data_IF_075242891782
#
_entry.id   IF_075242891782
#
_cell.length_a   1.000
_cell.length_b   1.000
_cell.length_c   1.000
_cell.angle_alpha   90.00
_cell.angle_beta   90.00
_cell.angle_gamma   90.00
#
_symmetry.space_group_name_H-M   'P 1'
#
loop_
_entity.id
_entity.type
_entity.pdbx_description
1 polymer ?
#
# COMPACT_ATOMS: atom_id res chain seq x y z
N UNK A 1 17.07 -8.33 30.21
CA UNK A 1 17.47 -8.19 29.49
C UNK A 1 16.91 -9.31 27.94
N UNK A 2 17.80 -9.77 27.12
CA UNK A 2 17.48 -10.73 25.84
C UNK A 2 16.27 -11.66 26.41
N UNK A 3 16.51 -12.06 27.21
CA UNK A 3 15.01 -13.15 27.86
C UNK A 3 13.22 -12.01 28.18
N UNK A 4 13.70 -11.20 28.43
CA UNK A 4 12.72 -10.28 28.70
C UNK A 4 11.91 -9.67 27.27
N UNK A 5 12.88 -9.16 26.48
CA UNK A 5 12.55 -8.65 25.24
C UNK A 5 12.10 -9.95 24.36
N UNK A 6 12.38 -10.90 23.97
CA UNK A 6 11.92 -11.92 23.43
C UNK A 6 11.01 -12.96 23.76
N UNK A 7 10.56 -12.54 25.26
CA UNK A 7 8.36 -12.79 26.29
C UNK A 7 7.96 -11.82 25.79
N UNK A 8 8.62 -10.90 25.72
CA UNK A 8 7.28 -9.62 25.14
C UNK A 8 7.00 -9.94 23.49
N UNK A 9 7.95 -9.90 22.64
CA UNK A 9 8.07 -10.26 21.49
C UNK A 9 7.08 -11.31 21.12
N UNK A 10 7.07 -13.00 21.90
CA UNK A 10 6.13 -13.42 21.46
C UNK A 10 4.92 -13.45 22.59
N UNK A 11 4.50 -12.77 23.61
CA UNK A 11 3.66 -12.25 24.07
C UNK A 11 2.03 -12.75 23.29
N UNK A 12 2.00 -12.65 22.06
CA UNK A 12 1.16 -12.49 21.23
C UNK A 12 0.58 -14.29 20.88
N UNK A 13 1.51 -14.83 20.80
CA UNK A 13 1.36 -16.01 20.67
C UNK A 13 0.97 -17.09 21.83
N UNK A 14 1.26 -16.44 22.98
CA UNK A 14 0.64 -16.96 24.07
C UNK A 14 -1.32 -16.86 23.88
N UNK A 15 -1.92 -15.87 23.25
CA UNK A 15 -3.19 -16.54 23.37
C UNK A 15 -3.56 -17.49 22.74
N UNK A 16 -4.53 -17.90 23.15
CA UNK A 16 -4.92 -19.51 22.90
C UNK A 16 -5.62 -19.28 21.01
N UNK A 17 -6.56 -17.96 20.79
CA UNK A 17 -6.68 -18.27 19.57
C UNK A 17 -5.44 -18.01 18.36
N UNK A 18 -4.57 -17.22 18.78
CA UNK A 18 -3.30 -17.11 17.77
C UNK A 18 -2.48 -18.78 17.38
N UNK A 19 -2.46 -19.58 18.73
CA UNK A 19 -1.92 -20.68 18.91
C UNK A 19 -3.15 -21.48 18.12
N UNK A 20 -3.67 -21.72 18.37
CA UNK A 20 -5.01 -22.34 17.19
C UNK A 20 -4.64 -21.97 15.51
N UNK A 21 -4.84 -20.88 15.60
CA UNK A 21 -4.90 -20.39 14.50
C UNK A 21 -3.24 -20.49 13.64
N UNK A 22 -2.17 -21.07 14.41
CA UNK A 22 -1.27 -20.88 13.50
C UNK A 22 -0.48 -22.41 13.98
N UNK A 23 -1.17 -23.22 14.45
CA UNK A 23 -0.81 -24.35 14.57
C UNK A 23 -0.63 -25.34 13.78
N UNK A 24 -1.67 -25.36 12.93
CA UNK A 24 -1.25 -26.14 10.99
C UNK A 24 -1.35 -25.11 10.00
N UNK A 25 -0.62 -25.57 9.11
CA UNK A 25 -0.31 -24.98 8.26
C UNK A 25 -1.39 -25.13 6.65
N UNK A 26 -2.53 -25.17 6.69
CA UNK A 26 -3.43 -25.11 5.00
C UNK A 26 -3.87 -24.37 4.37
N UNK A 27 -2.72 -23.53 4.18
CA UNK A 27 -3.13 -22.40 3.52
C UNK A 27 -2.34 -22.62 2.13
N UNK A 28 -0.59 -23.36 2.26
CA UNK A 28 0.30 -23.72 1.66
C UNK A 28 0.39 -22.50 0.37
N UNK A 29 1.06 -21.56 0.97
CA UNK A 29 1.62 -20.33 0.82
C UNK A 29 2.48 -20.67 -0.23
N UNK A 30 3.61 -21.96 -0.26
CA UNK A 30 4.42 -22.47 -0.72
C UNK A 30 4.04 -22.52 -2.50
N UNK A 31 2.69 -22.71 -2.62
CA UNK A 31 1.51 -23.18 -4.11
C UNK A 31 1.22 -21.79 -4.67
N UNK A 32 0.94 -21.09 -3.83
CA UNK A 32 0.89 -19.58 -4.47
C UNK A 32 1.46 -18.80 -5.64
N UNK A 33 1.19 -19.08 -7.04
CA UNK A 33 1.73 -18.42 -8.00
C UNK A 33 2.50 -19.37 -8.74
N UNK A 34 2.19 -20.97 -8.54
CA UNK A 34 2.25 -22.42 -8.94
C UNK A 34 0.89 -22.71 -9.66
N UNK A 35 -0.46 -22.01 -9.54
CA UNK A 35 -1.60 -22.39 -9.59
C UNK A 35 -2.46 -21.33 -9.55
N UNK A 36 -3.56 -21.29 -10.00
CA UNK A 36 -4.44 -20.31 -10.44
C UNK A 36 -5.44 -20.52 -8.67
N UNK A 37 -4.83 -19.39 -7.92
CA UNK A 37 -6.12 -19.50 -7.06
C UNK A 37 -5.96 -18.22 -6.25
N UNK A 38 -6.65 -18.19 -5.19
CA UNK A 38 -7.30 -16.88 -4.82
C UNK A 38 -7.45 -17.13 -3.25
N UNK A 39 -6.72 -16.32 -2.38
CA UNK A 39 -6.42 -15.99 -0.99
C UNK A 39 -7.12 -15.04 -0.41
N UNK A 40 -8.28 -15.12 0.25
CA UNK A 40 -9.16 -14.14 0.76
C UNK A 40 -8.62 -13.79 2.76
N UNK A 41 -8.44 -12.83 2.74
CA UNK A 41 -7.65 -12.65 4.10
C UNK A 41 -8.69 -11.31 4.76
N UNK A 42 -9.27 -12.01 5.40
CA UNK A 42 -10.53 -10.99 6.25
C UNK A 42 -9.90 -10.57 7.94
N UNK A 43 -9.57 -9.00 7.57
CA UNK A 43 -9.18 -8.12 8.46
C UNK A 43 -10.03 -7.74 9.46
N UNK A 44 -10.26 -7.95 10.91
CA UNK A 44 -11.37 -6.84 11.87
C UNK A 44 -10.95 -5.45 11.58
N UNK A 45 -11.88 -4.41 11.66
CA UNK A 45 -11.28 -3.41 11.09
C UNK A 45 -11.47 -3.24 12.86
N UNK A 46 -12.10 -3.54 13.61
CA UNK A 46 -12.43 -2.61 14.73
C UNK A 46 -11.22 -3.37 15.87
N UNK A 47 -10.91 -4.48 15.48
CA UNK A 47 -9.96 -4.85 16.60
C UNK A 47 -8.33 -5.13 16.03
N UNK A 48 -7.05 -4.34 16.01
CA UNK A 48 -5.87 -4.27 15.73
C UNK A 48 -5.00 -5.33 16.44
N UNK A 49 -5.54 -6.67 17.66
CA UNK A 49 -4.83 -7.21 18.41
C UNK A 49 -4.11 -8.05 17.59
N UNK A 50 -4.77 -8.96 16.01
CA UNK A 50 -4.11 -9.31 15.13
C UNK A 50 -3.75 -8.80 14.19
N UNK A 51 -3.78 -7.68 13.44
CA UNK A 51 -2.77 -7.39 12.65
C UNK A 51 -1.40 -7.52 12.07
N UNK A 52 -0.54 -7.79 13.20
CA UNK A 52 0.47 -8.46 13.12
C UNK A 52 0.40 -9.89 12.33
N UNK A 53 -0.57 -10.85 12.96
CA UNK A 53 -1.15 -11.76 11.88
C UNK A 53 -0.52 -11.67 10.75
N UNK A 54 -1.68 -11.15 9.97
CA UNK A 54 -1.34 -10.35 8.60
C UNK A 54 -0.42 -10.00 7.76
N UNK A 55 0.00 -8.94 8.68
CA UNK A 55 1.50 -8.20 8.48
C UNK A 55 2.81 -9.47 8.34
N UNK A 56 2.85 -9.91 9.29
CA UNK A 56 3.47 -11.59 9.25
C UNK A 56 3.51 -12.55 8.18
N UNK A 57 1.85 -12.73 7.82
CA UNK A 57 1.47 -13.84 6.55
C UNK A 57 1.65 -13.09 5.58
N UNK A 58 1.97 -11.81 5.03
CA UNK A 58 2.08 -11.08 4.21
C UNK A 58 3.60 -11.21 3.71
N UNK A 59 4.00 -11.00 4.79
CA UNK A 59 5.80 -10.97 4.80
C UNK A 59 6.43 -12.59 4.22
N UNK A 60 6.03 -13.43 5.09
CA UNK A 60 6.07 -14.94 4.27
C UNK A 60 5.45 -15.28 3.01
N UNK A 61 4.44 -14.83 2.62
CA UNK A 61 4.21 -14.63 0.88
C UNK A 61 4.92 -14.48 0.47
N UNK A 62 5.31 -12.84 0.58
CA UNK A 62 6.82 -12.50 -0.30
C UNK A 62 8.20 -13.09 -0.58
N UNK A 63 8.41 -13.20 0.71
CA UNK A 63 9.53 -14.24 0.47
C UNK A 63 9.65 -15.27 0.30
N UNK A 64 8.05 -16.31 0.13
CA UNK A 64 7.97 -17.61 -0.07
C UNK A 64 7.88 -17.91 -2.07
N UNK A 65 7.55 -16.49 -2.62
CA UNK A 65 7.15 -16.15 -3.90
C UNK A 65 8.32 -15.84 -4.38
N UNK A 66 9.19 -14.87 -3.92
CA UNK A 66 10.52 -14.42 -4.12
C UNK A 66 11.50 -16.11 -4.22
N UNK A 67 11.34 -16.63 -3.14
CA UNK A 67 12.49 -18.05 -3.20
C UNK A 67 12.03 -19.25 -4.17
N UNK A 68 10.55 -19.33 -4.73
CA UNK A 68 10.12 -20.12 -5.45
C UNK A 68 10.34 -19.02 -7.07
N UNK A 69 10.02 -18.54 -6.95
CA UNK A 69 9.93 -17.52 -8.31
C UNK A 69 11.86 -17.85 -8.72
N UNK A 70 13.19 -17.70 -7.49
CA UNK A 70 14.20 -17.75 -8.11
C UNK A 70 14.59 -19.37 -7.88
N UNK A 71 14.01 -19.82 -7.13
CA UNK A 71 14.59 -21.32 -7.26
C UNK A 71 13.97 -22.28 -7.56
N UNK A 72 12.91 -21.99 -8.06
CA UNK A 72 12.01 -23.21 -9.10
C UNK A 72 11.95 -23.00 -10.41
N UNK A 73 11.99 -21.50 -10.67
CA UNK A 73 11.10 -20.98 -12.07
C UNK A 73 12.45 -20.19 -13.01
N UNK A 74 14.01 -20.30 -12.23
CA UNK A 74 14.45 -19.32 -12.82
C UNK A 74 14.70 -18.02 -13.10
N UNK A 75 13.64 -17.11 -11.87
CA UNK A 75 13.89 -15.49 -11.06
C UNK A 75 12.07 -15.05 -12.21
N UNK A 76 11.33 -16.07 -12.14
CA UNK A 76 9.47 -15.60 -12.69
C UNK A 76 8.65 -16.75 -12.31
N UNK A 77 8.16 -16.24 -11.49
CA UNK A 77 6.57 -17.44 -11.66
C UNK A 77 6.14 -17.48 -12.57
N UNK A 78 5.31 -18.72 -12.95
CA UNK A 78 4.30 -18.96 -13.94
C UNK A 78 3.58 -18.58 -14.10
N UNK A 79 2.56 -18.36 -13.16
CA UNK A 79 1.39 -17.39 -12.85
C UNK A 79 1.46 -16.05 -11.91
N UNK A 80 1.14 -15.30 -12.79
CA UNK A 80 1.04 -13.67 -12.40
C UNK A 80 0.60 -13.49 -10.63
N UNK A 81 0.82 -13.09 -9.28
CA UNK A 81 0.62 -12.74 -8.45
C UNK A 81 0.51 -11.96 -8.38
N UNK A 82 -1.03 -11.17 -8.10
CA UNK A 82 -1.45 -9.86 -7.49
C UNK A 82 -2.45 -9.64 -6.24
N UNK A 83 -1.21 -8.92 -5.47
CA UNK A 83 -1.83 -8.38 -3.92
C UNK A 83 -3.15 -7.68 -4.34
N UNK A 84 -3.87 -7.54 -3.64
CA UNK A 84 -5.23 -6.41 -3.59
C UNK A 84 -5.43 -6.01 -2.01
N UNK A 85 -4.63 -5.17 -1.72
CA UNK A 85 -4.26 -4.37 -0.39
C UNK A 85 -5.23 -3.81 0.23
N UNK A 86 -6.81 -3.85 -0.09
CA UNK A 86 -7.89 -3.05 0.56
C UNK A 86 -7.69 -2.38 1.99
N UNK A 87 -7.82 -1.11 2.29
CA UNK A 87 -7.44 -0.85 3.86
C UNK A 87 -6.40 -1.20 4.46
N UNK A 88 -5.12 -0.91 3.30
CA UNK A 88 -3.92 -1.06 3.83
C UNK A 88 -3.00 -0.84 4.70
N UNK A 89 -3.42 0.48 5.26
CA UNK A 89 -3.20 0.82 6.61
C UNK A 89 -3.74 0.25 8.05
N UNK A 90 -4.51 -0.98 7.58
CA UNK A 90 -5.10 -1.62 8.25
C UNK A 90 -4.39 -2.91 8.89
N UNK A 91 -3.58 -3.32 7.86
CA UNK A 91 -2.80 -4.88 7.88
C UNK A 91 -1.24 -4.32 8.67
N UNK A 92 -1.22 -3.31 9.15
CA UNK A 92 0.09 -2.87 9.76
C UNK A 92 1.46 -2.78 8.67
N UNK A 93 2.22 -2.55 9.38
CA UNK A 93 3.53 -2.65 8.87
C UNK A 93 4.25 -3.34 8.22
N UNK A 94 4.31 -3.83 7.12
CA UNK A 94 5.29 -5.47 6.36
C UNK A 94 6.43 -4.51 6.34
N UNK A 95 7.34 -5.36 6.94
CA UNK A 95 8.69 -4.64 6.74
C UNK A 95 9.47 -4.70 5.29
N UNK A 96 9.87 -3.90 5.18
CA UNK A 96 10.89 -3.73 3.61
C UNK A 96 9.72 -3.54 2.44
N UNK A 97 8.65 -3.19 3.06
CA UNK A 97 7.48 -3.14 1.99
C UNK A 97 7.76 -2.19 0.45
N UNK A 98 8.86 -1.05 0.98
CA UNK A 98 9.19 -0.48 -0.35
C UNK A 98 10.16 -0.97 -1.47
N UNK A 99 10.78 -2.25 -0.50
CA UNK A 99 12.05 -3.16 -1.66
C UNK A 99 11.05 -3.94 -2.25
N UNK A 100 10.37 -5.07 -1.68
CA UNK A 100 9.13 -5.26 -2.62
C UNK A 100 8.17 -4.70 -3.36
N UNK A 101 7.94 -3.33 -3.22
CA UNK A 101 7.24 -2.56 -4.37
C UNK A 101 8.22 -2.44 -5.68
N UNK A 102 9.61 -2.16 -4.88
CA UNK A 102 10.69 -1.78 -6.07
C UNK A 102 11.30 -3.13 -7.17
N UNK A 103 10.67 -4.12 -6.33
CA UNK A 103 11.26 -5.45 -7.54
C UNK A 103 9.98 -6.44 -7.33
N UNK A 104 9.26 -6.38 -6.68
CA UNK A 104 7.89 -7.84 -7.10
C UNK A 104 7.70 -7.64 -8.55
N UNK A 105 8.13 -6.69 -9.68
CA UNK A 105 7.49 -6.82 -11.26
C UNK A 105 8.22 -7.86 -11.93
N UNK A 106 9.42 -7.41 -11.40
CA UNK A 106 10.47 -8.83 -12.04
C UNK A 106 10.53 -10.25 -11.44
N UNK A 107 9.56 -10.65 -10.80
CA UNK A 107 9.29 -12.04 -10.31
C UNK A 107 7.95 -12.56 -10.21
N UNK A 108 7.31 -11.39 -11.67
CA UNK A 108 5.26 -11.68 -11.70
C UNK A 108 4.61 -11.45 -10.67
N UNK A 109 4.87 -10.65 -10.07
CA UNK A 109 4.12 -10.07 -8.68
C UNK A 109 3.70 -8.54 -9.28
N UNK A 110 2.61 -8.14 -8.69
CA UNK A 110 2.12 -6.86 -8.65
C UNK A 110 1.12 -6.29 -7.34
N UNK A 111 1.15 -5.58 -6.51
CA UNK A 111 0.36 -4.73 -5.62
C UNK A 111 -0.36 -3.77 -6.44
N UNK A 112 -1.45 -3.40 -5.61
CA UNK A 112 -2.63 -2.56 -5.70
C UNK A 112 -2.82 -2.06 -3.98
N UNK A 113 -2.40 -0.84 -3.48
CA UNK A 113 -2.45 -0.53 -2.39
C UNK A 113 -3.47 0.39 -2.55
N UNK A 114 -4.22 0.09 -1.47
CA UNK A 114 -5.30 1.36 -1.47
C UNK A 114 -5.77 1.98 0.03
N UNK A 115 -5.48 3.09 -0.06
CA UNK A 115 -5.49 3.92 1.58
C UNK A 115 -6.70 5.07 1.28
N UNK A 116 -6.53 5.59 2.36
CA UNK A 116 -8.18 6.76 2.55
C UNK A 116 -7.56 7.85 2.21
N UNK A 117 -5.96 7.96 2.84
CA UNK A 117 -5.38 9.02 2.69
C UNK A 117 -3.70 8.75 2.88
N UNK A 118 -3.14 9.99 2.11
CA UNK A 118 -1.62 9.40 2.56
C UNK A 118 -1.15 9.46 3.67
N UNK A 119 -1.86 9.97 4.34
CA UNK A 119 -1.10 10.39 6.01
C UNK A 119 -1.15 9.41 6.95
N UNK A 120 -2.00 8.30 6.35
CA UNK A 120 -1.83 6.83 6.93
C UNK A 120 -0.46 5.89 6.64
N UNK A 121 0.27 5.92 5.31
CA UNK A 121 0.92 5.50 4.82
C UNK A 121 2.21 6.43 5.34
N UNK A 122 2.37 7.60 5.62
CA UNK A 122 3.25 8.34 6.89
C UNK A 122 2.73 8.27 7.89
N UNK A 123 2.34 7.58 8.70
CA UNK A 123 2.47 6.88 10.09
C UNK A 123 3.08 5.38 10.24
N UNK A 124 2.75 5.19 8.88
CA UNK A 124 3.11 3.93 9.20
C UNK A 124 4.70 3.39 8.77
N UNK A 125 4.96 3.78 7.62
CA UNK A 125 6.46 4.17 7.29
C UNK A 125 7.61 5.10 7.56
N UNK A 126 6.85 6.03 8.49
CA UNK A 126 7.79 7.21 9.00
C UNK A 126 8.88 7.92 7.47
N UNK A 127 9.77 7.67 7.41
CA UNK A 127 10.87 8.04 6.49
C UNK A 127 10.79 7.67 4.89
N UNK A 128 10.12 6.61 4.93
CA UNK A 128 10.14 5.66 3.80
C UNK A 128 8.57 5.67 2.83
N UNK A 129 7.86 6.53 3.70
CA UNK A 129 7.04 6.62 3.14
C UNK A 129 6.89 6.73 1.87
N UNK A 130 7.26 7.59 1.22
CA UNK A 130 7.46 8.36 -0.50
C UNK A 130 7.88 7.38 -0.77
N UNK A 131 8.63 6.63 -0.75
CA UNK A 131 8.92 5.05 -1.49
C UNK A 131 8.05 4.37 -2.21
N UNK A 132 7.12 4.13 -1.61
CA UNK A 132 5.58 3.18 -1.83
C UNK A 132 5.30 3.93 -3.04
N UNK A 133 4.86 5.33 -3.01
CA UNK A 133 3.83 5.77 -3.92
C UNK A 133 5.29 5.74 -5.62
N UNK A 134 6.27 6.06 -5.10
CA UNK A 134 6.80 6.32 -6.03
C UNK A 134 7.30 5.26 -6.59
N UNK A 135 7.27 4.25 -5.86
CA UNK A 135 7.57 2.52 -6.53
C UNK A 135 6.02 2.26 -7.23
N UNK A 136 5.30 2.19 -7.63
CA UNK A 136 3.60 2.63 -7.92
C UNK A 136 3.60 3.28 -9.73
N UNK A 137 3.75 2.44 -10.79
CA UNK A 137 3.25 2.76 -11.96
C UNK A 137 2.32 3.93 -12.12
N UNK A 138 1.10 4.03 -11.41
CA UNK A 138 0.08 4.54 -12.00
C UNK A 138 -0.84 4.85 -10.30
N UNK A 139 -1.59 6.00 -9.91
CA UNK A 139 -1.48 6.23 -8.70
C UNK A 139 -2.85 7.14 -9.19
N UNK A 140 -3.88 6.02 -8.15
CA UNK A 140 -5.69 6.55 -8.50
C UNK A 140 -6.06 7.74 -7.58
N UNK A 141 -6.51 9.28 -7.63
CA UNK A 141 -7.00 9.62 -6.64
C UNK A 141 -8.36 10.32 -6.97
N UNK A 142 -9.20 9.32 -5.82
CA UNK A 142 -11.16 9.49 -5.87
C UNK A 142 -11.83 11.33 -5.37
N UNK A 143 -10.32 12.01 -4.59
CA UNK A 143 -10.85 13.05 -4.37
C UNK A 143 -10.76 12.91 -2.53
N UNK A 144 -10.89 13.95 -1.88
CA UNK A 144 -10.75 13.25 -0.24
C UNK A 144 -10.60 15.14 0.26
N UNK A 145 -10.57 14.87 1.86
CA UNK A 145 -10.54 16.64 2.47
C UNK A 145 -8.77 16.74 3.12
N UNK A 146 -7.71 15.53 2.96
CA UNK A 146 -6.67 15.54 3.83
C UNK A 146 -6.12 16.76 3.24
N UNK A 147 -5.69 17.38 4.00
CA UNK A 147 -4.61 18.48 3.79
C UNK A 147 -3.38 17.99 3.03
N UNK A 148 -2.66 16.81 3.59
CA UNK A 148 -1.59 16.12 3.30
C UNK A 148 -1.33 15.80 2.06
N UNK A 149 -2.72 14.81 1.86
CA UNK A 149 -2.65 14.25 0.18
C UNK A 149 -2.55 15.12 -0.89
N UNK A 150 -4.02 16.19 -0.80
CA UNK A 150 -3.92 17.50 -1.66
C UNK A 150 -2.82 17.58 -1.80
N UNK A 151 -1.65 18.33 -0.90
CA UNK A 151 -0.55 18.97 -0.86
C UNK A 151 0.38 18.56 -1.82
N UNK A 152 0.64 17.30 -1.60
CA UNK A 152 1.55 15.97 -2.44
C UNK A 152 0.80 16.27 -3.84
N UNK A 153 -0.32 15.60 -3.76
CA UNK A 153 -0.66 15.75 -5.10
C UNK A 153 -0.64 17.25 -5.85
N UNK A 154 -1.15 17.80 -5.52
CA UNK A 154 -0.66 19.34 -6.12
C UNK A 154 0.98 19.57 -6.76
N UNK A 155 1.59 18.76 -5.95
CA UNK A 155 3.09 18.63 -6.38
C UNK A 155 3.19 18.53 -7.03
N UNK A 156 2.77 16.83 -7.53
CA UNK A 156 3.30 16.03 -8.50
C UNK A 156 2.75 16.20 -9.31
N UNK A 157 1.43 16.99 -9.69
CA UNK A 157 0.59 17.66 -11.05
C UNK A 157 1.43 18.88 -11.45
N UNK A 158 2.18 19.90 -10.41
CA UNK A 158 3.22 21.01 -11.04
C UNK A 158 2.12 21.93 -11.60
N UNK A 159 2.55 22.86 -11.75
CA UNK A 159 1.73 24.28 -12.24
C UNK A 159 1.80 24.08 -13.73
N UNK A 160 0.13 25.13 -14.04
CA UNK A 160 0.45 25.33 -15.52
C UNK A 160 -0.27 27.01 -15.56
N UNK A 161 0.61 27.16 -16.81
CA UNK A 161 0.03 28.77 -16.63
C UNK A 161 -1.07 28.76 -17.74
N UNK A 162 -1.91 29.41 -16.89
CA UNK A 162 -3.50 29.90 -17.68
C UNK A 162 -3.59 31.38 -18.07
N UNK A 163 -3.48 31.32 -19.00
CA UNK A 163 -4.03 32.71 -19.61
C UNK A 163 -5.53 33.14 -19.34
N UNK A 164 -6.00 34.08 -18.41
CA UNK A 164 -6.79 34.52 -17.87
C UNK A 164 -7.26 36.20 -18.39
N UNK A 165 -8.24 35.68 -19.17
CA UNK A 165 -9.08 36.90 -19.72
C UNK A 165 -9.60 37.83 -19.36
N UNK A 166 -10.26 38.40 -18.27
CA UNK A 166 -10.87 38.86 -17.20
C UNK A 166 -11.67 40.48 -18.64
N UNK A 167 -12.82 40.24 -18.71
CA UNK A 167 -13.33 41.43 -19.29
C UNK A 167 -14.32 42.20 -18.34
N UNK A 168 -13.77 43.41 -18.16
CA UNK A 168 -14.53 44.51 -17.17
C UNK A 168 -15.76 45.08 -18.30
N UNK A 169 -16.73 45.29 -18.49
CA UNK A 169 -17.52 46.33 -19.38
C UNK A 169 -18.30 46.77 -18.12
N UNK A 170 -17.08 48.29 -18.43
CA UNK A 170 -17.97 49.15 -17.56
C UNK A 170 -18.61 50.33 -18.73
N UNK A 171 -20.22 50.05 -18.32
CA UNK A 171 -21.48 50.82 -18.95
C UNK A 171 -21.44 52.24 -18.35
N UNK A 172 -20.49 53.27 -18.89
CA UNK A 172 -20.76 54.46 -18.60
C UNK A 172 -22.11 54.81 -19.30
N UNK A 173 -22.73 56.28 -18.83
CA UNK A 173 -24.08 57.23 -19.19
C UNK A 173 -24.01 57.42 -20.92
N UNK A 174 -22.76 57.35 -21.24
CA UNK A 174 -22.20 57.12 -23.03
C UNK A 174 -21.73 56.44 -23.64
N UNK A 175 -21.94 54.85 -23.26
CA UNK A 175 -22.03 54.13 -24.18
C UNK A 175 -20.53 53.57 -24.75
N UNK A 176 -19.35 54.16 -23.94
CA UNK A 176 -18.06 53.43 -24.22
C UNK A 176 -17.53 52.11 -23.58
N UNK A 177 -17.26 51.24 -24.48
CA UNK A 177 -16.74 50.07 -24.18
C UNK A 177 -15.10 50.24 -23.92
N UNK A 178 -14.65 49.51 -22.97
CA UNK A 178 -12.78 49.59 -22.95
C UNK A 178 -12.57 48.39 -22.96
N UNK A 179 -12.34 47.63 -23.59
CA UNK A 179 -11.41 45.92 -23.01
C UNK A 179 -9.45 46.02 -22.41
N UNK A 180 -9.49 45.49 -21.88
CA UNK A 180 -7.90 45.46 -20.97
C UNK A 180 -7.64 44.23 -21.17
#
# INVERSE_FOLDING_TARGET
SILISTTTKLQHFKLEDVRNLTYTDNIHLETMGDEKTALFIIIPSTDTTYNFLAAMMYTQLFDTLYDRAITYYHGRLPIHVRFLLDEFANVGKIPEFEKILATCRKFEISAVVILQNLSQLKRLYEKSWEELPGNCDTMIYLGGKDQFTNEYLSKELGKETIDQQSINQTKGKQGSSSYN
#
